data_IF_982405620927
#
_entry.id   IF_982405620927
#
_cell.length_a   1.000
_cell.length_b   1.000
_cell.length_c   1.000
_cell.angle_alpha   90.00
_cell.angle_beta   90.00
_cell.angle_gamma   90.00
#
_symmetry.space_group_name_H-M   'P 1'
#
loop_
_entity.id
_entity.type
_entity.pdbx_description
1 polymer ?
#
# COMPACT_ATOMS: atom_id res chain seq x y z
N UNK A 1 3.66 46.84 -37.15
CA UNK A 1 2.62 45.80 -37.21
C UNK A 1 3.70 45.20 -35.36
N UNK A 2 2.79 45.75 -34.00
CA UNK A 2 3.63 45.16 -33.11
C UNK A 2 2.67 44.23 -32.38
N UNK A 3 3.99 42.62 -32.49
CA UNK A 3 4.06 42.02 -31.50
C UNK A 3 3.34 42.10 -30.31
N UNK A 4 2.24 41.35 -30.34
CA UNK A 4 1.47 41.56 -28.52
C UNK A 4 2.29 40.25 -27.38
N UNK A 5 2.70 41.32 -26.62
CA UNK A 5 3.62 39.55 -25.89
C UNK A 5 2.65 39.33 -25.18
N UNK A 6 2.67 37.96 -25.00
CA UNK A 6 1.76 37.11 -24.43
C UNK A 6 2.71 36.78 -23.47
N UNK A 7 1.82 37.27 -22.31
CA UNK A 7 2.27 37.14 -20.95
C UNK A 7 1.88 35.54 -20.33
N UNK A 8 2.70 35.12 -20.48
CA UNK A 8 2.96 33.63 -19.94
C UNK A 8 2.25 33.44 -18.43
N UNK A 9 0.84 32.99 -18.08
CA UNK A 9 -0.06 32.55 -17.03
C UNK A 9 1.15 31.48 -16.60
N UNK A 10 1.06 32.12 -15.22
CA UNK A 10 2.43 31.43 -14.29
C UNK A 10 1.74 30.34 -13.78
N UNK A 11 1.71 28.43 -14.08
CA UNK A 11 0.62 27.93 -13.13
C UNK A 11 0.72 27.87 -11.79
N UNK A 12 -0.24 27.98 -11.30
CA UNK A 12 -0.31 27.75 -10.06
C UNK A 12 0.54 27.29 -8.69
N UNK A 13 1.61 27.53 -7.66
CA UNK A 13 2.37 26.57 -7.11
C UNK A 13 1.60 25.62 -6.03
N UNK A 14 2.21 24.19 -6.13
CA UNK A 14 1.67 23.38 -5.61
C UNK A 14 1.72 23.78 -4.00
N UNK A 15 0.60 23.65 -3.35
CA UNK A 15 1.08 23.87 -1.99
C UNK A 15 0.63 22.58 -1.24
N UNK A 16 1.59 22.34 -0.28
CA UNK A 16 1.53 20.87 0.85
C UNK A 16 1.49 21.27 2.17
N UNK A 17 0.28 21.13 2.79
CA UNK A 17 -0.25 21.21 3.80
C UNK A 17 0.20 20.80 5.25
N UNK A 18 1.07 19.63 4.46
CA UNK A 18 1.76 18.85 5.80
C UNK A 18 3.19 19.55 5.69
N UNK A 19 3.40 19.78 6.94
CA UNK A 19 5.24 20.07 6.57
C UNK A 19 5.96 18.69 6.89
N UNK A 20 5.95 17.48 7.55
CA UNK A 20 6.30 16.48 8.00
C UNK A 20 4.44 15.25 7.71
N UNK A 21 5.36 14.56 7.31
CA UNK A 21 4.16 12.95 7.26
C UNK A 21 3.95 12.43 9.21
N UNK A 22 2.90 11.77 9.13
CA UNK A 22 3.19 10.84 10.17
C UNK A 22 4.14 9.92 10.73
N UNK A 23 3.90 9.83 12.40
CA UNK A 23 4.81 9.31 13.01
C UNK A 23 3.95 7.82 12.92
N UNK A 24 4.93 6.57 12.68
CA UNK A 24 4.38 5.30 13.01
C UNK A 24 3.50 5.25 14.31
N UNK A 25 2.32 4.56 13.82
CA UNK A 25 1.15 3.95 15.04
C UNK A 25 0.42 6.05 15.46
N UNK A 26 0.64 6.81 14.80
CA UNK A 26 0.30 8.09 15.24
C UNK A 26 -0.63 9.06 13.72
N UNK A 27 -1.78 8.13 13.56
CA UNK A 27 -2.39 8.97 11.95
C UNK A 27 -2.90 10.56 12.46
N UNK A 28 -2.53 11.29 11.40
CA UNK A 28 -3.01 12.76 11.00
C UNK A 28 -4.34 12.80 10.30
N UNK A 29 -4.88 13.73 10.64
CA UNK A 29 -6.46 14.03 9.73
C UNK A 29 -5.74 14.88 8.85
N UNK A 30 -6.40 14.36 7.76
CA UNK A 30 -6.16 15.36 6.52
C UNK A 30 -7.30 16.02 6.18
N UNK A 31 -8.25 15.61 6.58
CA UNK A 31 -9.54 15.96 5.84
C UNK A 31 -10.88 15.14 7.70
N UNK A 32 -12.06 15.56 7.02
CA UNK A 32 -12.94 15.25 8.46
C UNK A 32 -12.97 13.84 7.49
N UNK A 33 -13.01 12.85 8.61
CA UNK A 33 -13.18 11.54 8.28
C UNK A 33 -11.79 10.50 7.41
N UNK A 34 -11.15 11.39 7.05
CA UNK A 34 -9.72 10.76 6.21
C UNK A 34 -8.65 11.17 7.22
N UNK A 35 -7.86 9.77 7.62
CA UNK A 35 -6.63 9.73 8.28
C UNK A 35 -5.82 8.83 7.85
N UNK A 36 -4.63 9.53 7.34
CA UNK A 36 -2.92 9.29 7.00
C UNK A 36 -2.76 8.79 7.68
N UNK A 37 -1.98 7.17 7.91
CA UNK A 37 -1.21 6.55 8.79
C UNK A 37 0.26 5.89 7.75
N UNK A 38 1.21 5.62 8.32
CA UNK A 38 2.82 5.50 7.81
C UNK A 38 2.90 4.64 8.38
N UNK A 39 3.76 3.31 7.28
CA UNK A 39 4.18 2.58 8.07
C UNK A 39 5.82 2.18 7.04
N UNK A 40 6.92 1.37 8.06
CA UNK A 40 7.76 1.39 7.34
C UNK A 40 8.21 0.30 6.70
N UNK A 41 9.09 0.53 6.06
CA UNK A 41 9.36 -0.55 4.72
C UNK A 41 10.78 -0.66 4.80
N UNK A 42 11.41 -1.74 4.28
CA UNK A 42 13.05 -2.22 4.82
C UNK A 42 13.69 -2.46 3.27
N UNK A 43 12.95 -1.05 2.49
CA UNK A 43 13.26 -1.03 1.17
C UNK A 43 13.65 0.39 0.46
N UNK A 44 14.50 0.62 -0.59
CA UNK A 44 14.72 2.18 -1.07
C UNK A 44 13.86 2.93 -0.50
N UNK A 45 12.52 2.53 -1.21
CA UNK A 45 11.12 3.22 -0.87
C UNK A 45 10.95 2.41 0.75
N UNK A 46 11.35 3.86 1.65
CA UNK A 46 11.18 3.60 3.10
C UNK A 46 9.75 3.41 4.10
N UNK A 47 9.07 3.23 3.32
CA UNK A 47 7.70 3.95 3.83
C UNK A 47 6.54 3.30 3.05
N UNK A 48 5.41 2.97 3.56
CA UNK A 48 4.19 2.82 2.53
C UNK A 48 3.03 3.99 3.64
N UNK A 49 2.16 4.67 2.78
CA UNK A 49 0.85 5.53 3.65
C UNK A 49 -0.49 4.56 3.39
N UNK A 50 -1.06 4.19 4.05
CA UNK A 50 -2.19 3.13 4.76
C UNK A 50 -3.55 4.63 5.23
N UNK A 51 -4.84 4.00 4.88
CA UNK A 51 -5.58 5.03 5.45
C UNK A 51 -6.84 4.57 6.46
N UNK A 52 -6.94 5.27 7.49
CA UNK A 52 -8.53 5.02 8.14
C UNK A 52 -9.27 6.12 7.65
N UNK A 53 -10.43 5.34 7.42
CA UNK A 53 -11.55 6.55 6.60
C UNK A 53 -12.82 6.27 7.70
N UNK A 54 -13.93 7.24 7.94
CA UNK A 54 -14.73 7.14 9.32
C UNK A 54 -16.05 6.76 8.22
N UNK A 55 -16.80 5.52 8.59
CA UNK A 55 -17.90 5.59 7.68
C UNK A 55 -18.97 5.18 9.14
N UNK A 56 -20.17 5.85 8.84
CA UNK A 56 -21.51 5.63 10.08
C UNK A 56 -20.60 5.64 11.27
N UNK A 57 -19.80 6.17 11.70
CA UNK A 57 -19.04 6.14 13.15
C UNK A 57 -18.32 4.77 13.34
N UNK A 58 -18.11 3.76 12.24
CA UNK A 58 -17.46 2.75 12.38
C UNK A 58 -15.91 3.46 11.49
N UNK A 59 -14.66 2.41 11.53
CA UNK A 59 -13.70 2.58 10.60
C UNK A 59 -13.70 1.69 9.17
N UNK A 60 -13.11 1.97 8.58
CA UNK A 60 -12.36 1.47 7.52
C UNK A 60 -10.82 1.62 6.93
N UNK A 61 -10.11 0.49 7.00
CA UNK A 61 -8.68 0.29 6.46
C UNK A 61 -8.74 0.28 5.04
N UNK A 62 -7.46 1.30 4.61
CA UNK A 62 -7.06 1.14 3.35
C UNK A 62 -6.10 1.08 3.23
N UNK A 63 -5.23 -0.24 2.61
CA UNK A 63 -4.10 -0.85 2.56
C UNK A 63 -3.05 -0.83 4.14
N UNK A 64 -2.74 -2.51 4.54
CA UNK A 64 -2.24 -2.72 5.09
C UNK A 64 -0.44 -2.88 5.59
N UNK A 65 0.29 -2.19 4.81
CA UNK A 65 1.47 -2.72 5.42
C UNK A 65 1.89 -3.97 4.92
N UNK A 66 3.01 -4.36 5.02
CA UNK A 66 4.20 -5.36 4.81
C UNK A 66 3.79 -6.25 6.18
N UNK A 67 3.91 -7.65 6.23
CA UNK A 67 3.50 -8.12 7.28
C UNK A 67 5.20 -8.48 8.05
N UNK A 68 5.04 -7.67 8.66
CA UNK A 68 6.82 -7.60 10.04
C UNK A 68 6.04 -7.26 11.47
N UNK A 69 6.59 -7.05 12.24
CA UNK A 69 6.32 -6.70 13.71
C UNK A 69 6.45 -5.01 13.33
N UNK A 70 7.16 -4.48 12.83
CA UNK A 70 7.11 -3.02 12.88
C UNK A 70 5.26 -1.98 12.35
N UNK A 71 4.98 -2.90 11.56
CA UNK A 71 3.86 -2.76 10.80
C UNK A 71 2.67 -3.01 11.41
N UNK A 72 2.64 -4.37 12.07
CA UNK A 72 1.90 -4.70 13.16
C UNK A 72 1.92 -3.84 14.72
N UNK A 73 3.17 -3.42 14.96
CA UNK A 73 3.20 -2.70 15.96
C UNK A 73 2.37 -1.27 15.74
N UNK A 74 2.90 -0.59 14.84
CA UNK A 74 2.40 0.75 14.29
C UNK A 74 0.80 0.64 14.21
N UNK A 75 -0.12 -0.75 13.81
CA UNK A 75 -1.29 -0.57 13.90
C UNK A 75 -2.13 -1.27 15.05
N UNK A 76 -1.35 -1.73 15.79
CA UNK A 76 -1.59 -1.94 17.45
C UNK A 76 -1.85 -0.86 18.23
N UNK A 77 -1.01 0.36 18.04
CA UNK A 77 -0.92 1.57 18.43
C UNK A 77 -2.37 2.40 17.48
N UNK A 78 -2.47 2.21 16.83
CA UNK A 78 -3.49 2.72 16.23
C UNK A 78 -4.79 2.39 16.45
N UNK A 79 -5.01 0.89 16.46
CA UNK A 79 -6.28 0.49 17.26
C UNK A 79 -6.32 0.46 18.73
N UNK A 80 -5.31 0.69 19.46
CA UNK A 80 -5.28 0.91 20.58
C UNK A 80 -5.63 2.17 21.49
N UNK A 81 -5.27 3.29 20.13
CA UNK A 81 -5.08 4.98 20.81
C UNK A 81 -6.28 5.22 21.34
N UNK A 82 -7.86 4.64 21.24
CA UNK A 82 -8.79 5.51 21.70
C UNK A 82 -9.45 6.32 21.11
N UNK A 83 -8.58 6.63 19.69
CA UNK A 83 -9.08 8.13 19.41
C UNK A 83 -9.54 7.25 17.75
N UNK A 84 -9.37 5.98 17.28
CA UNK A 84 -9.66 5.50 16.41
C UNK A 84 -10.55 3.91 16.62
N UNK A 85 -10.64 4.04 18.07
CA UNK A 85 -11.16 2.59 18.55
C UNK A 85 -12.58 2.11 18.32
N UNK A 86 -13.20 3.24 17.02
CA UNK A 86 -13.70 2.52 16.25
C UNK A 86 -13.92 1.05 15.86
N UNK A 87 -15.14 0.19 15.97
CA UNK A 87 -15.37 -0.94 15.09
C UNK A 87 -14.43 -0.57 13.44
N UNK A 88 -13.31 -1.61 13.53
CA UNK A 88 -13.37 -1.86 11.98
C UNK A 88 -14.17 -2.52 11.49
N UNK A 89 -14.76 -1.68 10.35
CA UNK A 89 -16.07 -2.62 9.09
C UNK A 89 -15.78 -2.93 8.39
N UNK A 90 -14.09 -3.00 7.72
CA UNK A 90 -13.86 -3.33 6.85
C UNK A 90 -12.27 -2.69 6.41
N UNK A 91 -11.58 -3.76 5.92
CA UNK A 91 -10.65 -3.48 5.03
C UNK A 91 -10.29 -3.69 3.91
N UNK A 92 -9.96 -2.72 3.24
CA UNK A 92 -10.11 -2.63 1.63
C UNK A 92 -8.24 -2.94 1.02
N UNK A 93 -8.33 -3.56 0.11
CA UNK A 93 -7.05 -4.22 -0.18
C UNK A 93 -6.75 -3.40 -1.54
N UNK A 94 -5.94 -1.98 -1.57
CA UNK A 94 -6.34 -1.54 -3.27
C UNK A 94 -5.29 -2.65 -4.65
N UNK A 95 -4.49 -3.19 -4.12
CA UNK A 95 -3.84 -4.28 -5.26
C UNK A 95 -2.66 -5.40 -4.44
N UNK A 96 -2.37 -6.15 -4.82
CA UNK A 96 -1.81 -7.13 -4.57
C UNK A 96 -0.56 -7.26 -3.75
N UNK A 97 0.44 -6.04 -4.36
CA UNK A 97 1.79 -5.78 -3.44
C UNK A 97 1.60 -6.26 -2.12
N UNK A 98 3.08 -6.30 -1.76
CA UNK A 98 3.41 -6.80 -0.34
C UNK A 98 2.74 -5.55 0.73
N UNK A 99 3.39 -4.56 0.46
CA UNK A 99 3.25 -3.55 1.37
C UNK A 99 1.40 -2.91 1.43
N UNK A 100 0.91 -3.22 0.54
CA UNK A 100 -0.62 -3.16 0.09
C UNK A 100 -1.50 -4.12 1.24
N UNK A 101 -1.08 -5.54 0.40
CA UNK A 101 -2.16 -6.87 1.54
C UNK A 101 -1.55 -7.16 2.31
N UNK A 102 0.09 -7.16 2.45
CA UNK A 102 1.05 -8.34 4.00
C UNK A 102 0.24 -7.93 5.01
N UNK A 103 -0.22 -7.20 5.85
CA UNK A 103 -0.96 -7.95 7.13
C UNK A 103 -2.79 -7.65 7.15
N UNK A 104 -3.28 -8.19 5.55
CA UNK A 104 -4.51 -7.72 5.38
C UNK A 104 -5.62 -9.07 6.54
N UNK A 105 -4.63 -10.24 6.78
CA UNK A 105 -4.94 -11.22 7.13
C UNK A 105 -5.05 -11.47 8.51
N UNK A 106 -3.94 -10.69 9.30
CA UNK A 106 -3.29 -10.47 10.44
C UNK A 106 -4.50 -9.71 10.89
N UNK A 107 -5.00 -8.32 10.04
CA UNK A 107 -5.78 -7.31 10.54
C UNK A 107 -7.13 -8.28 10.72
N UNK A 108 -7.64 -8.78 9.42
CA UNK A 108 -9.26 -9.25 9.78
C UNK A 108 -9.20 -10.03 11.14
N UNK A 109 -7.64 -10.87 11.24
CA UNK A 109 -7.63 -12.02 12.30
C UNK A 109 -7.94 -11.06 13.58
N UNK A 110 -7.17 -9.89 13.51
CA UNK A 110 -7.60 -8.86 15.36
C UNK A 110 -8.54 -8.18 15.25
N UNK A 111 -8.86 -8.02 14.15
CA UNK A 111 -10.33 -7.08 14.25
C UNK A 111 -11.63 -7.75 14.00
N UNK A 112 -12.01 -8.88 13.42
CA UNK A 112 -12.94 -9.87 12.68
C UNK A 112 -13.76 -8.97 11.81
N UNK A 113 -12.95 -7.76 10.79
CA UNK A 113 -13.03 -7.48 9.54
C UNK A 113 -13.17 -7.98 8.37
N UNK A 114 -13.99 -7.85 7.23
CA UNK A 114 -13.82 -8.90 6.45
C UNK A 114 -13.09 -8.02 5.47
N UNK A 115 -12.14 -8.35 5.00
CA UNK A 115 -11.23 -8.25 3.51
C UNK A 115 -11.99 -7.91 2.85
N UNK A 116 -11.64 -6.75 1.71
CA UNK A 116 -12.45 -6.74 0.46
C UNK A 116 -11.33 -6.11 -0.46
N UNK A 117 -11.55 -6.72 -1.53
CA UNK A 117 -10.15 -6.77 -2.95
C UNK A 117 -10.97 -7.04 -4.54
N UNK A 118 -10.20 -6.50 -5.12
CA UNK A 118 -10.73 -7.03 -7.01
C UNK A 118 -10.45 -8.60 -6.61
N UNK A 119 -11.40 -9.29 -7.96
CA UNK A 119 -11.33 -10.21 -7.83
C UNK A 119 -9.94 -10.53 -8.90
N UNK A 120 -9.62 -9.96 -9.51
CA UNK A 120 -8.54 -10.28 -10.48
C UNK A 120 -7.25 -9.70 -9.59
N UNK A 121 -7.02 -8.52 -8.87
CA UNK A 121 -6.05 -8.59 -7.62
C UNK A 121 -5.80 -10.28 -6.67
N UNK A 122 -6.90 -10.42 -6.29
CA UNK A 122 -6.89 -11.84 -5.15
C UNK A 122 -6.42 -12.84 -6.00
N UNK A 123 -7.22 -13.48 -6.98
CA UNK A 123 -6.13 -14.21 -7.84
C UNK A 123 -5.21 -14.78 -8.06
N UNK A 124 -4.71 -12.99 -8.35
CA UNK A 124 -3.00 -13.24 -8.64
C UNK A 124 -2.47 -13.43 -7.64
N UNK A 125 -3.06 -12.14 -6.75
CA UNK A 125 -2.11 -12.21 -5.04
C UNK A 125 -1.73 -14.31 -4.70
N UNK A 126 -3.11 -14.83 -4.59
CA UNK A 126 -2.45 -16.16 -4.85
C UNK A 126 -2.27 -17.04 -5.38
N UNK A 127 -2.05 -16.84 -7.22
CA UNK A 127 -0.81 -17.34 -7.58
C UNK A 127 0.43 -17.00 -7.38
N UNK A 128 0.87 -16.11 -7.21
CA UNK A 128 2.17 -15.23 -6.78
C UNK A 128 2.39 -15.97 -5.63
N UNK A 129 1.82 -16.08 -4.70
CA UNK A 129 1.98 -16.79 -3.21
C UNK A 129 2.01 -18.05 -3.42
N UNK A 130 1.44 -18.79 -3.58
CA UNK A 130 1.42 -20.25 -3.99
C UNK A 130 2.41 -20.79 -5.39
N UNK A 131 3.54 -19.65 -5.60
CA UNK A 131 4.53 -19.45 -6.59
C UNK A 131 3.83 -20.51 -8.20
N UNK A 132 2.85 -20.05 -8.68
CA UNK A 132 1.97 -20.66 -9.57
C UNK A 132 3.01 -20.45 -10.66
N UNK A 133 3.45 -21.87 -11.32
CA UNK A 133 4.28 -21.74 -12.56
C UNK A 133 4.48 -19.85 -13.45
N UNK A 134 3.18 -19.45 -13.82
CA UNK A 134 3.23 -18.63 -15.13
C UNK A 134 3.48 -16.97 -14.14
N UNK A 135 3.69 -17.28 -12.51
CA UNK A 135 3.37 -16.05 -11.72
C UNK A 135 5.23 -16.03 -10.99
N UNK A 136 5.74 -17.20 -11.22
CA UNK A 136 6.97 -17.30 -10.89
C UNK A 136 8.12 -15.92 -12.00
N UNK A 137 8.86 -15.43 -11.11
CA UNK A 137 9.78 -14.13 -11.20
C UNK A 137 10.31 -14.87 -12.83
N UNK A 138 10.21 -16.07 -12.87
CA UNK A 138 11.42 -16.44 -14.79
C UNK A 138 10.17 -16.54 -15.36
N UNK A 139 9.34 -16.84 -14.91
CA UNK A 139 8.13 -16.16 -16.00
C UNK A 139 7.39 -15.24 -16.48
N UNK A 140 8.09 -14.33 -15.46
CA UNK A 140 7.50 -12.62 -16.02
C UNK A 140 8.70 -12.15 -15.88
N UNK A 141 9.58 -12.50 -16.41
CA UNK A 141 11.34 -11.98 -16.66
C UNK A 141 10.81 -12.27 -18.35
N UNK A 142 10.73 -13.10 -18.53
CA UNK A 142 10.27 -13.86 -19.86
C UNK A 142 9.48 -13.70 -20.53
N UNK A 143 8.43 -13.27 -19.93
CA UNK A 143 7.14 -12.12 -20.67
C UNK A 143 7.84 -10.93 -20.79
N UNK A 144 8.55 -9.95 -20.28
CA UNK A 144 9.51 -8.88 -20.38
C UNK A 144 10.10 -8.69 -21.22
N UNK A 145 10.70 -9.97 -21.56
CA UNK A 145 11.89 -10.06 -22.66
C UNK A 145 11.38 -10.18 -23.50
N UNK A 146 10.05 -10.82 -24.13
CA UNK A 146 9.59 -10.79 -25.06
C UNK A 146 8.89 -9.35 -25.46
N UNK A 147 8.75 -8.98 -24.39
CA UNK A 147 7.87 -6.92 -24.93
C UNK A 147 9.10 -6.49 -24.84
N UNK A 148 10.02 -6.52 -25.39
CA UNK A 148 11.70 -5.46 -25.53
C UNK A 148 12.37 -5.37 -24.33
N UNK A 149 11.73 -6.13 -22.94
CA UNK A 149 13.30 -5.56 -21.58
C UNK A 149 14.66 -5.92 -22.46
N UNK A 150 15.54 -5.17 -21.95
CA UNK A 150 16.68 -5.86 -22.29
C UNK A 150 17.47 -6.07 -21.19
N UNK A 151 18.44 -7.20 -21.36
CA UNK A 151 19.21 -7.99 -21.04
C UNK A 151 19.47 -7.88 -19.66
N UNK A 152 20.01 -6.56 -19.45
CA UNK A 152 20.81 -5.74 -18.56
C UNK A 152 19.58 -5.52 -17.25
N UNK A 153 18.23 -5.09 -17.86
CA UNK A 153 17.35 -4.77 -16.73
C UNK A 153 16.37 -6.00 -16.26
N UNK A 154 16.96 -7.28 -16.26
CA UNK A 154 16.58 -8.12 -15.43
C UNK A 154 16.35 -8.23 -14.33
N UNK A 155 18.03 -8.42 -13.66
CA UNK A 155 18.38 -8.57 -12.54
C UNK A 155 17.51 -7.85 -11.12
N UNK A 156 16.70 -6.74 -11.57
CA UNK A 156 15.79 -6.28 -10.45
C UNK A 156 14.38 -6.82 -10.12
N UNK A 157 14.37 -7.54 -11.46
CA UNK A 157 13.24 -8.25 -11.47
C UNK A 157 12.98 -9.58 -10.67
N UNK A 158 14.28 -10.11 -10.87
CA UNK A 158 14.49 -11.74 -10.48
C UNK A 158 14.64 -11.38 -8.79
N UNK A 159 15.76 -10.75 -8.52
CA UNK A 159 15.87 -10.71 -6.88
C UNK A 159 14.80 -10.08 -6.07
N UNK A 160 13.97 -9.35 -6.59
CA UNK A 160 12.64 -9.10 -5.74
C UNK A 160 11.64 -10.07 -5.84
N UNK A 161 11.61 -10.88 -6.96
CA UNK A 161 10.37 -11.74 -6.50
C UNK A 161 9.86 -13.35 -5.90
N UNK A 162 11.12 -13.30 -4.84
CA UNK A 162 11.29 -14.77 -3.99
C UNK A 162 10.96 -14.23 -2.53
N UNK A 163 10.47 -12.79 -2.27
CA UNK A 163 10.23 -12.95 -1.15
C UNK A 163 8.99 -12.45 -0.93
N UNK A 164 7.53 -12.64 -1.27
CA UNK A 164 6.47 -12.19 -1.87
C UNK A 164 5.71 -12.83 -0.51
N UNK A 165 5.96 -14.36 -0.29
CA UNK A 165 5.56 -14.75 1.14
C UNK A 165 5.66 -14.76 1.98
N UNK A 166 7.04 -13.64 2.19
CA UNK A 166 7.36 -13.98 3.48
C UNK A 166 6.94 -12.11 3.93
N UNK A 167 6.56 -11.50 3.07
CA UNK A 167 6.27 -10.16 3.20
C UNK A 167 4.50 -10.06 3.57
N UNK A 168 3.83 -10.87 2.95
CA UNK A 168 2.47 -11.29 3.11
C UNK A 168 2.11 -12.62 3.88
N UNK A 169 1.76 -12.58 5.14
CA UNK A 169 1.59 -13.40 5.88
C UNK A 169 0.55 -14.79 6.05
N UNK A 170 -0.27 -14.09 4.88
CA UNK A 170 -0.98 -15.31 4.62
C UNK A 170 -2.48 -14.59 3.46
N UNK A 171 -2.98 -15.39 2.97
CA UNK A 171 -3.84 -14.69 1.74
C UNK A 171 -5.35 -15.50 2.46
#
# INVERSE_FOLDING_TARGET
>A
MTLKSSTRQTAPSLIFPFNTPPKIGSPVSISEGIHWCRHQLPFALDHINTWLLEDKGRSVIVDTGIADDLSQDGWNKILGSGQHSSEISKIIVTHLHPDHIGNASWLNSRTNAPVWMTQAEFLTAQAVFEKNPSHTTSAIDALFRRHGLPSNGSMSVAEKGDHYEKLVGSL
#
